data_IF_626670347240
#
_entry.id   IF_626670347240
#
_cell.length_a   1.000
_cell.length_b   1.000
_cell.length_c   1.000
_cell.angle_alpha   90.00
_cell.angle_beta   90.00
_cell.angle_gamma   90.00
#
_symmetry.space_group_name_H-M   'P 1'
#
loop_
_entity.id
_entity.type
_entity.pdbx_description
1 polymer ?
#
# COMPACT_ATOMS: atom_id res chain seq x y z
N UNK A 1 -48.09 45.77 29.81
CA UNK A 1 -47.43 46.83 30.71
C UNK A 1 -46.00 46.11 31.37
N UNK A 2 -46.06 45.65 32.72
CA UNK A 2 -44.90 45.33 33.68
C UNK A 2 -44.44 44.05 32.66
N UNK A 3 -45.50 43.29 32.79
CA UNK A 3 -45.06 41.75 32.08
C UNK A 3 -44.35 41.64 31.22
N UNK A 4 -45.01 42.22 30.31
CA UNK A 4 -44.05 42.76 28.94
C UNK A 4 -42.54 43.45 28.89
N UNK A 5 -42.29 44.21 30.10
CA UNK A 5 -41.31 44.71 29.92
C UNK A 5 -40.16 44.04 30.56
N UNK A 6 -40.70 42.66 31.55
CA UNK A 6 -39.75 41.97 32.55
C UNK A 6 -39.69 40.89 31.20
N UNK A 7 -40.41 40.59 30.28
CA UNK A 7 -39.92 39.39 29.27
C UNK A 7 -38.80 40.21 28.11
N UNK A 8 -39.26 41.54 28.09
CA UNK A 8 -37.87 42.12 27.09
C UNK A 8 -36.39 42.10 27.45
N UNK A 9 -36.73 42.59 29.10
CA UNK A 9 -35.46 42.90 30.35
C UNK A 9 -34.59 41.23 29.73
N UNK A 10 -35.66 39.92 30.00
CA UNK A 10 -35.29 38.79 29.89
C UNK A 10 -34.78 38.32 28.45
N UNK A 11 -35.02 39.20 27.45
CA UNK A 11 -34.71 39.08 26.27
C UNK A 11 -33.57 39.31 25.83
N UNK A 12 -33.10 40.76 26.11
CA UNK A 12 -31.89 41.58 26.50
C UNK A 12 -30.72 41.03 27.36
N UNK A 13 -30.94 40.42 28.12
CA UNK A 13 -29.94 39.59 28.97
C UNK A 13 -29.42 38.10 27.97
N UNK A 14 -30.73 37.33 27.77
CA UNK A 14 -30.03 36.66 26.78
C UNK A 14 -29.11 37.01 25.73
N UNK A 15 -29.77 37.95 24.46
CA UNK A 15 -28.77 38.69 24.07
C UNK A 15 -27.59 39.04 23.74
N UNK A 16 -27.05 39.94 25.46
CA UNK A 16 -26.04 40.14 25.86
C UNK A 16 -25.11 38.77 26.22
N UNK A 17 -25.57 37.96 26.88
CA UNK A 17 -24.55 36.22 27.28
C UNK A 17 -24.68 36.03 26.07
N UNK A 18 -25.13 35.98 24.97
CA UNK A 18 -25.05 35.07 23.54
C UNK A 18 -23.79 35.92 22.91
N UNK A 19 -24.10 37.27 22.66
CA UNK A 19 -22.80 38.54 22.17
C UNK A 19 -21.43 38.02 22.92
N UNK A 20 -21.40 38.47 24.75
CA UNK A 20 -20.37 37.59 25.16
C UNK A 20 -19.44 36.44 25.19
N UNK A 21 -20.49 35.40 24.48
CA UNK A 21 -20.25 34.05 24.57
C UNK A 21 -19.31 34.06 22.97
N UNK A 22 -20.27 34.57 21.63
CA UNK A 22 -19.56 34.80 20.38
C UNK A 22 -18.24 35.32 20.83
N UNK A 23 -17.80 36.66 21.93
CA UNK A 23 -16.08 37.48 21.84
C UNK A 23 -15.30 36.30 22.33
N UNK A 24 -16.26 35.45 23.82
CA UNK A 24 -14.96 34.15 24.58
C UNK A 24 -14.34 33.53 23.31
N UNK A 25 -15.55 33.19 22.18
CA UNK A 25 -15.32 31.81 21.25
C UNK A 25 -13.95 32.96 20.36
N UNK A 26 -14.02 34.33 19.90
CA UNK A 26 -13.11 34.66 19.04
C UNK A 26 -12.11 35.01 19.52
N UNK A 27 -11.48 35.27 20.89
CA UNK A 27 -10.71 35.27 21.87
C UNK A 27 -9.82 34.17 21.88
N UNK A 28 -10.82 32.95 22.06
CA UNK A 28 -10.34 31.76 22.29
C UNK A 28 -9.53 31.18 20.76
N UNK A 29 -9.91 31.63 19.99
CA UNK A 29 -9.37 31.37 18.56
C UNK A 29 -7.90 31.82 18.65
N UNK A 30 -7.59 32.77 19.48
CA UNK A 30 -6.45 33.30 18.96
C UNK A 30 -5.19 32.88 19.84
N UNK A 31 -5.50 31.51 20.66
CA UNK A 31 -4.67 31.18 21.03
C UNK A 31 -4.75 29.50 20.36
N UNK A 32 -3.98 28.89 19.89
CA UNK A 32 -4.05 27.69 19.07
C UNK A 32 -2.93 26.66 19.45
N UNK A 33 -3.52 25.75 20.27
CA UNK A 33 -3.45 24.62 21.01
C UNK A 33 -3.46 23.42 20.28
N UNK A 34 -2.00 22.59 20.01
CA UNK A 34 -2.21 21.55 19.68
C UNK A 34 -3.09 20.06 20.23
N UNK A 35 -4.29 19.95 18.87
CA UNK A 35 -4.35 19.00 19.70
C UNK A 35 -4.47 17.41 20.08
N UNK A 36 -3.59 17.26 19.56
CA UNK A 36 -2.76 16.02 20.09
C UNK A 36 -1.12 16.20 19.77
N UNK A 37 -0.16 15.09 20.52
CA UNK A 37 1.08 15.48 20.69
C UNK A 37 2.04 14.75 19.14
N UNK A 38 2.77 15.47 18.40
CA UNK A 38 2.95 15.03 17.08
C UNK A 38 4.60 15.79 17.13
N UNK A 39 4.69 15.55 15.47
CA UNK A 39 5.71 17.23 14.85
C UNK A 39 5.24 17.78 14.16
N UNK A 40 5.72 18.88 14.51
CA UNK A 40 5.42 20.04 13.17
C UNK A 40 6.04 20.17 12.27
N UNK A 41 5.71 19.74 10.93
CA UNK A 41 6.13 19.37 9.96
C UNK A 41 6.27 20.90 9.21
N UNK A 42 5.34 22.03 9.24
CA UNK A 42 5.65 22.74 8.57
C UNK A 42 4.47 24.29 9.74
N UNK A 43 5.45 25.06 9.39
CA UNK A 43 4.60 26.29 9.93
C UNK A 43 4.74 27.98 8.90
N UNK A 44 3.70 28.30 8.48
CA UNK A 44 3.31 28.98 7.32
C UNK A 44 3.30 30.74 8.10
N UNK A 45 3.91 31.42 7.45
CA UNK A 45 3.98 32.65 8.00
C UNK A 45 4.97 33.12 9.33
N UNK A 46 5.48 34.40 9.32
CA UNK A 46 6.35 34.93 9.70
C UNK A 46 6.05 35.61 11.03
N UNK A 47 6.94 35.62 12.22
CA UNK A 47 6.40 36.13 13.91
C UNK A 47 5.71 38.07 13.30
N UNK A 48 4.75 38.36 14.01
CA UNK A 48 4.01 39.79 13.11
C UNK A 48 3.18 39.94 11.90
N UNK A 49 3.51 38.71 10.90
CA UNK A 49 2.45 38.57 9.94
C UNK A 49 0.71 38.17 10.53
N UNK A 50 -0.24 38.55 9.78
CA UNK A 50 -1.23 38.60 9.80
C UNK A 50 -1.75 37.06 9.30
N UNK A 51 -2.40 36.53 9.73
CA UNK A 51 -2.44 35.36 9.46
C UNK A 51 -4.39 35.27 9.52
N UNK A 52 -4.84 34.81 8.40
CA UNK A 52 -6.65 34.99 7.89
C UNK A 52 -7.30 33.22 7.97
N UNK A 53 -8.36 33.27 9.00
CA UNK A 53 -9.04 31.57 8.73
C UNK A 53 -9.12 31.31 6.99
N UNK A 54 -9.45 30.54 7.17
CA UNK A 54 -9.61 29.73 5.44
C UNK A 54 -11.19 30.15 5.38
N UNK A 55 -11.57 30.79 4.41
CA UNK A 55 -12.95 31.41 3.74
C UNK A 55 -13.28 29.96 3.40
N UNK A 56 -14.85 29.81 3.94
CA UNK A 56 -15.52 28.00 2.79
C UNK A 56 -14.90 28.11 1.82
N UNK A 57 -14.67 27.06 1.42
CA UNK A 57 -14.66 26.28 -0.03
C UNK A 57 -13.49 26.92 -0.81
N UNK A 58 -12.48 27.79 -0.29
CA UNK A 58 -10.90 27.87 -0.45
C UNK A 58 -9.87 27.40 0.33
N UNK A 59 -9.46 26.00 -0.04
CA UNK A 59 -8.16 25.47 0.70
C UNK A 59 -7.46 26.74 0.81
N UNK A 60 -6.75 26.74 1.78
CA UNK A 60 -5.97 27.45 1.75
C UNK A 60 -4.79 26.35 2.90
N UNK A 61 -3.39 26.49 2.82
CA UNK A 61 -2.48 25.97 3.67
C UNK A 61 -2.79 26.16 4.96
N UNK A 62 -2.49 25.42 5.83
CA UNK A 62 -2.40 25.46 7.38
C UNK A 62 -1.97 26.44 7.86
N UNK A 63 -1.27 26.91 8.73
CA UNK A 63 -1.15 28.00 9.39
C UNK A 63 0.76 27.30 10.16
N UNK A 64 -0.14 25.98 10.63
CA UNK A 64 0.77 25.14 11.21
C UNK A 64 0.44 23.68 11.29
N UNK A 65 1.14 22.94 10.82
CA UNK A 65 1.04 21.58 10.01
C UNK A 65 1.69 20.75 11.20
N UNK A 66 1.00 19.78 11.97
CA UNK A 66 0.95 18.64 12.99
C UNK A 66 0.64 17.24 12.42
N UNK A 67 1.66 16.27 12.52
CA UNK A 67 2.12 15.42 11.96
C UNK A 67 1.78 14.22 13.31
N UNK A 68 0.90 13.20 13.11
CA UNK A 68 1.06 12.20 14.36
C UNK A 68 2.45 11.14 13.65
N UNK A 69 3.61 10.97 13.68
CA UNK A 69 4.25 10.11 13.48
C UNK A 69 4.24 8.71 14.61
N UNK A 70 3.21 8.25 15.25
CA UNK A 70 3.05 6.92 15.95
C UNK A 70 2.44 5.71 15.31
N UNK A 71 1.94 6.66 14.19
CA UNK A 71 0.73 6.29 13.30
C UNK A 71 0.91 5.70 11.72
N UNK A 72 2.25 5.07 11.17
CA UNK A 72 2.41 4.90 9.87
C UNK A 72 2.12 3.82 9.42
N UNK A 73 1.35 4.70 8.11
CA UNK A 73 0.90 3.51 7.01
C UNK A 73 0.95 3.54 5.75
N UNK A 74 1.30 2.74 4.78
CA UNK A 74 1.31 3.13 3.20
C UNK A 74 0.08 3.26 2.96
N UNK A 75 -0.46 4.33 1.85
CA UNK A 75 -1.11 4.12 0.96
C UNK A 75 -0.78 3.56 -0.74
N UNK A 76 -1.39 2.43 -0.72
CA UNK A 76 -0.94 2.46 -2.26
C UNK A 76 -2.49 1.92 -3.67
N UNK A 77 -2.34 2.25 -4.45
CA UNK A 77 -3.25 2.51 -5.72
C UNK A 77 -3.03 1.28 -5.94
N UNK A 78 -4.24 0.10 -5.86
CA UNK A 78 -4.84 -1.02 -6.66
C UNK A 78 -5.30 -1.11 -7.86
N UNK A 79 -4.76 -1.86 -8.61
CA UNK A 79 -5.86 -2.35 -9.88
C UNK A 79 -7.02 -2.68 -9.66
N UNK A 80 -8.64 -1.88 -9.99
CA UNK A 80 -9.80 -2.41 -9.85
C UNK A 80 -10.25 -3.69 -10.58
N UNK A 81 -9.25 -4.64 -11.52
CA UNK A 81 -9.12 -6.34 -11.66
C UNK A 81 -8.53 -6.79 -10.61
N UNK A 82 -7.81 -6.38 -9.67
CA UNK A 82 -7.11 -7.15 -8.93
C UNK A 82 -7.80 -6.86 -7.41
N UNK A 83 -8.30 -5.46 -6.92
CA UNK A 83 -8.92 -5.16 -5.94
C UNK A 83 -10.24 -6.38 -5.27
N UNK A 84 -10.97 -6.99 -6.23
CA UNK A 84 -11.71 -8.13 -5.41
C UNK A 84 -10.99 -9.32 -4.84
N UNK A 85 -9.34 -9.65 -5.34
CA UNK A 85 -8.85 -10.56 -4.43
C UNK A 85 -8.54 -10.38 -3.46
N UNK A 86 -8.19 -8.63 -2.77
CA UNK A 86 -7.50 -8.63 -2.00
C UNK A 86 -8.85 -8.50 -0.68
N UNK A 87 -7.93 -8.86 0.18
CA UNK A 87 -9.05 -8.93 1.94
C UNK A 87 -8.00 -7.97 3.12
N UNK A 88 -8.60 -7.06 3.99
CA UNK A 88 -8.63 -6.69 5.25
C UNK A 88 -8.00 -7.89 6.31
N UNK A 89 -6.46 -7.83 6.30
CA UNK A 89 -5.59 -8.75 7.05
C UNK A 89 -4.61 -9.27 6.51
N UNK A 90 -5.14 -9.53 5.24
CA UNK A 90 -4.02 -10.23 4.45
C UNK A 90 -2.43 -9.50 4.54
N UNK A 91 -1.45 -10.06 4.55
CA UNK A 91 -0.31 -10.12 4.52
C UNK A 91 0.28 -9.19 3.24
N UNK A 92 1.29 -8.62 3.39
CA UNK A 92 2.04 -7.62 2.12
C UNK A 92 3.21 -7.85 2.44
N UNK A 93 3.72 -6.83 1.53
CA UNK A 93 5.49 -6.85 1.39
C UNK A 93 5.48 -5.34 1.38
N UNK A 94 5.98 -4.67 1.87
CA UNK A 94 6.71 -3.43 2.10
C UNK A 94 7.68 -2.84 1.43
N UNK A 95 8.40 -2.40 0.25
CA UNK A 95 9.55 -1.65 0.06
C UNK A 95 9.54 -0.50 -0.23
N UNK A 96 10.72 0.52 0.44
CA UNK A 96 10.76 1.65 0.28
C UNK A 96 11.50 2.25 -0.80
N UNK A 97 11.65 3.51 -1.38
CA UNK A 97 12.61 3.72 -2.57
C UNK A 97 13.95 4.10 -1.35
N UNK A 98 13.63 5.12 -0.76
CA UNK A 98 14.45 5.20 0.54
C UNK A 98 15.23 4.61 1.19
N UNK A 99 14.93 3.08 1.40
CA UNK A 99 15.86 1.62 1.64
C UNK A 99 16.03 0.64 1.12
N UNK A 100 16.59 1.06 -0.14
CA UNK A 100 16.54 -0.51 -1.33
C UNK A 100 17.04 -1.28 -0.42
N UNK A 101 17.02 -2.44 -0.96
CA UNK A 101 17.08 -3.95 -0.37
C UNK A 101 16.39 -4.22 0.73
N UNK A 102 15.56 -3.19 1.73
CA UNK A 102 14.93 -3.99 3.04
C UNK A 102 13.23 -4.08 2.39
N UNK A 103 12.88 -5.16 3.09
CA UNK A 103 11.54 -5.80 2.60
C UNK A 103 10.95 -5.55 4.55
N UNK A 104 9.85 -4.73 4.21
CA UNK A 104 9.60 -4.82 5.22
C UNK A 104 8.05 -5.20 5.26
N UNK A 105 7.50 -6.44 6.38
CA UNK A 105 6.51 -7.03 6.41
C UNK A 105 5.18 -6.33 6.85
N UNK A 106 4.06 -6.41 6.39
CA UNK A 106 3.08 -5.27 6.62
C UNK A 106 1.68 -6.09 6.17
N UNK A 107 0.44 -5.38 6.23
CA UNK A 107 -0.72 -6.11 6.93
C UNK A 107 -1.99 -5.63 6.32
N UNK A 108 -2.84 -5.56 5.27
CA UNK A 108 -3.77 -5.20 5.00
C UNK A 108 -5.18 -4.37 6.09
N UNK A 109 -4.76 -2.97 6.28
CA UNK A 109 -5.30 -2.36 7.11
C UNK A 109 -7.09 -2.15 6.65
N UNK A 110 -6.88 -1.56 5.39
CA UNK A 110 -7.92 -1.14 4.71
C UNK A 110 -8.00 -1.22 3.74
N UNK A 111 -9.27 -1.17 2.84
CA UNK A 111 -9.46 -0.87 1.46
C UNK A 111 -10.34 -0.04 1.34
N UNK A 112 -10.46 0.78 0.44
CA UNK A 112 -11.06 2.26 0.06
C UNK A 112 -12.79 1.32 -0.41
N UNK A 113 -13.85 1.79 -0.09
CA UNK A 113 -14.96 1.30 -0.67
C UNK A 113 -15.32 1.82 -2.13
N UNK A 114 -14.71 2.54 -2.62
CA UNK A 114 -14.68 3.03 -4.23
C UNK A 114 -14.02 2.99 -4.93
N UNK A 115 -14.02 3.16 -5.87
CA UNK A 115 -13.00 3.01 -7.26
C UNK A 115 -12.35 5.00 -7.43
N UNK A 116 -11.34 4.82 -7.70
CA UNK A 116 -10.73 6.13 -7.90
C UNK A 116 -10.32 6.04 -9.08
N UNK A 117 -10.92 7.06 -10.08
CA UNK A 117 -10.42 7.44 -11.63
C UNK A 117 -9.77 8.81 -11.25
N UNK A 118 -8.37 8.07 -11.69
CA UNK A 118 -7.36 9.18 -11.95
C UNK A 118 -6.92 9.14 -13.49
N UNK A 119 -7.30 10.39 -14.56
CA UNK A 119 -7.11 10.89 -15.77
C UNK A 119 -7.52 9.77 -16.74
N UNK A 120 -8.79 9.51 -16.25
CA UNK A 120 -9.40 8.46 -17.73
C UNK A 120 -8.87 7.06 -17.84
N UNK A 121 -7.23 6.64 -17.68
CA UNK A 121 -6.57 5.86 -18.06
C UNK A 121 -6.41 4.98 -16.63
N UNK A 122 -6.59 5.07 -15.18
CA UNK A 122 -6.49 4.34 -14.63
C UNK A 122 -7.33 4.23 -13.42
N UNK A 123 -8.36 2.97 -13.37
CA UNK A 123 -9.33 3.01 -12.15
C UNK A 123 -8.63 1.82 -11.14
N UNK A 124 -8.58 2.60 -10.20
CA UNK A 124 -7.87 2.32 -8.70
C UNK A 124 -8.63 2.18 -7.35
N UNK A 125 -8.41 1.41 -6.87
CA UNK A 125 -8.44 0.89 -5.07
C UNK A 125 -7.57 0.92 -4.47
N UNK A 126 -7.92 1.93 -3.82
CA UNK A 126 -6.60 2.30 -2.57
C UNK A 126 -6.78 1.23 -1.22
N UNK A 127 -5.97 0.65 -0.96
CA UNK A 127 -5.26 0.41 0.18
C UNK A 127 -4.65 0.64 1.00
N UNK A 128 -4.99 0.20 2.15
CA UNK A 128 -3.78 1.01 3.71
C UNK A 128 -3.11 -0.63 4.04
N UNK A 129 -1.67 -0.11 4.40
CA UNK A 129 -0.88 -1.45 5.00
C UNK A 129 -0.32 -1.18 5.95
N UNK A 130 -0.60 -1.28 6.75
CA UNK A 130 0.20 -1.38 8.25
C UNK A 130 1.42 -2.08 7.96
N UNK A 131 2.58 -1.53 8.83
CA UNK A 131 4.09 -1.77 8.76
C UNK A 131 3.50 -3.31 9.87
N UNK A 132 3.80 -4.26 10.03
CA UNK A 132 4.39 -5.21 11.37
C UNK A 132 5.03 -4.90 12.18
N UNK A 133 5.97 -4.27 11.46
CA UNK A 133 7.43 -3.99 12.60
C UNK A 133 7.82 -2.81 11.94
N UNK A 134 7.80 -1.47 12.63
CA UNK A 134 8.37 -0.25 12.18
C UNK A 134 9.62 -0.62 12.94
N UNK A 135 10.35 -0.03 11.49
CA UNK A 135 11.92 0.22 11.56
C UNK A 135 12.41 0.91 12.30
N UNK A 136 13.31 0.84 13.42
CA UNK A 136 14.01 1.90 13.89
C UNK A 136 14.46 2.63 13.39
N UNK A 137 15.08 2.73 12.29
CA UNK A 137 15.61 4.33 11.48
C UNK A 137 14.11 5.07 11.15
N UNK A 138 14.02 6.11 11.51
CA UNK A 138 12.85 6.90 11.74
C UNK A 138 12.48 6.83 10.19
N UNK A 139 11.03 6.68 10.12
CA UNK A 139 10.76 6.39 8.14
C UNK A 139 10.00 8.15 8.35
N UNK A 140 10.28 9.22 7.24
CA UNK A 140 10.04 10.34 7.34
C UNK A 140 8.00 10.29 6.76
N UNK A 141 6.97 10.94 6.88
CA UNK A 141 5.92 10.92 5.91
C UNK A 141 6.14 11.38 4.58
N UNK A 142 5.22 10.93 3.82
CA UNK A 142 5.59 10.85 2.17
C UNK A 142 6.96 10.13 1.67
N UNK A 143 7.50 9.27 2.32
CA UNK A 143 8.10 8.84 1.24
C UNK A 143 7.66 7.51 0.25
N UNK A 144 8.30 7.41 -0.70
CA UNK A 144 7.50 6.54 -1.62
C UNK A 144 7.80 5.24 -1.28
N UNK A 145 6.80 4.39 -1.44
CA UNK A 145 6.34 2.60 -1.61
C UNK A 145 5.98 1.74 -2.42
N UNK A 146 6.70 0.52 -2.45
CA UNK A 146 5.91 -0.30 -3.17
C UNK A 146 5.32 -1.58 -2.54
N UNK A 147 3.92 -1.57 -2.83
CA UNK A 147 3.39 -2.86 -1.75
C UNK A 147 2.96 -4.05 -2.69
N UNK A 148 3.45 -5.08 -2.27
CA UNK A 148 2.99 -6.06 -2.96
C UNK A 148 2.10 -6.92 -2.41
N UNK A 149 0.66 -7.31 -2.28
CA UNK A 149 -0.15 -8.28 -1.57
C UNK A 149 0.51 -9.61 -1.70
N UNK A 150 0.25 -10.27 -1.02
CA UNK A 150 0.49 -11.62 -1.17
C UNK A 150 -1.00 -12.50 -1.03
N UNK A 151 -1.16 -12.87 -2.16
CA UNK A 151 -2.82 -13.15 -2.78
C UNK A 151 -2.90 -14.89 -1.98
N UNK A 152 -1.68 -15.85 -1.94
CA UNK A 152 -1.73 -16.79 -1.84
C UNK A 152 -0.07 -17.57 -1.39
N UNK A 153 0.08 -18.38 -0.76
CA UNK A 153 1.15 -19.12 -0.03
C UNK A 153 1.51 -19.88 0.22
N UNK A 154 2.09 -20.91 -0.64
CA UNK A 154 2.31 -22.17 -0.29
C UNK A 154 3.71 -22.83 0.23
N UNK A 155 4.02 -23.34 1.00
CA UNK A 155 4.92 -23.96 2.12
C UNK A 155 5.61 -25.09 1.51
N UNK A 156 6.39 -25.76 1.74
CA UNK A 156 7.07 -27.58 1.21
C UNK A 156 6.39 -27.87 0.21
N UNK A 157 6.56 -27.10 -1.35
CA UNK A 157 6.05 -28.15 -2.45
C UNK A 157 7.03 -28.04 -3.35
N UNK A 158 7.58 -28.66 -4.96
CA UNK A 158 8.05 -29.14 -5.94
C UNK A 158 7.78 -27.65 -6.59
N UNK A 159 8.52 -27.55 -6.86
CA UNK A 159 8.73 -26.09 -7.93
C UNK A 159 9.76 -26.17 -8.70
N UNK A 160 9.74 -25.29 -9.96
CA UNK A 160 10.91 -25.24 -11.00
C UNK A 160 10.94 -23.87 -11.28
N UNK A 161 11.85 -22.80 -12.16
CA UNK A 161 11.82 -21.82 -12.66
C UNK A 161 10.84 -21.49 -13.56
N UNK A 162 9.84 -20.73 -13.05
CA UNK A 162 8.64 -20.70 -14.59
C UNK A 162 9.11 -20.59 -15.43
N UNK A 163 10.36 -19.71 -16.54
CA UNK A 163 10.72 -20.05 -17.71
C UNK A 163 11.61 -21.77 -18.34
N UNK A 164 11.40 -22.59 -17.48
CA UNK A 164 11.78 -23.69 -17.72
C UNK A 164 10.70 -24.33 -18.26
N UNK A 165 8.70 -23.83 -17.99
CA UNK A 165 7.81 -24.14 -18.57
C UNK A 165 7.64 -24.23 -19.72
N UNK A 166 7.37 -25.04 -20.63
CA UNK A 166 7.01 -24.57 -22.05
C UNK A 166 5.43 -24.36 -22.69
N UNK A 167 5.28 -23.95 -23.36
CA UNK A 167 3.64 -24.51 -24.28
C UNK A 167 3.24 -25.72 -23.74
N UNK A 168 1.56 -25.79 -23.60
CA UNK A 168 0.90 -27.39 -23.59
C UNK A 168 1.36 -27.67 -22.06
N UNK A 169 1.84 -27.50 -20.73
CA UNK A 169 2.18 -27.60 -19.58
C UNK A 169 3.45 -28.73 -19.88
N UNK A 170 4.22 -28.52 -20.32
CA UNK A 170 5.82 -29.65 -20.41
C UNK A 170 7.09 -28.75 -20.24
N UNK A 171 8.05 -29.65 -20.02
CA UNK A 171 9.46 -29.09 -19.87
C UNK A 171 10.26 -30.39 -20.28
N UNK A 172 10.98 -29.93 -20.35
CA UNK A 172 12.30 -30.99 -21.45
C UNK A 172 12.95 -31.34 -19.99
N UNK A 173 13.00 -32.73 -19.68
CA UNK A 173 13.93 -33.09 -18.58
C UNK A 173 14.90 -33.10 -19.11
N UNK A 174 15.99 -33.34 -18.32
CA UNK A 174 17.66 -33.64 -18.98
C UNK A 174 18.17 -35.09 -17.87
N UNK A 175 18.60 -36.38 -18.42
CA UNK A 175 18.24 -37.36 -18.08
C UNK A 175 20.28 -37.62 -17.95
N UNK A 176 20.26 -38.79 -17.03
CA UNK A 176 22.09 -39.22 -16.46
C UNK A 176 22.95 -39.02 -17.72
N UNK A 177 22.49 -38.95 -19.09
CA UNK A 177 23.19 -38.89 -20.41
C UNK A 177 22.91 -37.62 -20.98
N UNK A 178 22.99 -36.66 -20.36
CA UNK A 178 22.53 -35.30 -20.87
C UNK A 178 21.50 -35.15 -21.99
N UNK A 179 20.70 -35.57 -22.49
CA UNK A 179 19.52 -35.92 -23.31
C UNK A 179 18.05 -35.38 -22.72
N UNK A 180 17.81 -34.53 -23.74
CA UNK A 180 16.42 -34.05 -23.73
C UNK A 180 15.31 -35.31 -23.86
N UNK A 181 14.10 -35.30 -22.93
CA UNK A 181 13.45 -35.88 -23.13
C UNK A 181 12.00 -34.99 -22.51
N UNK A 182 10.55 -34.87 -23.66
CA UNK A 182 9.66 -34.20 -23.05
C UNK A 182 8.79 -34.77 -22.14
N UNK A 183 8.69 -33.49 -21.24
CA UNK A 183 7.68 -34.49 -19.88
C UNK A 183 6.57 -33.31 -20.02
N UNK A 184 5.57 -34.00 -19.75
CA UNK A 184 4.15 -33.29 -19.65
C UNK A 184 4.31 -33.28 -18.00
N UNK A 185 3.38 -31.53 -17.37
CA UNK A 185 3.94 -31.29 -16.33
C UNK A 185 1.93 -31.01 -15.55
N UNK A 186 1.49 -31.13 -14.50
CA UNK A 186 0.38 -30.70 -13.56
C UNK A 186 1.42 -29.60 -13.04
N UNK A 187 0.89 -28.28 -13.84
CA UNK A 187 1.44 -26.87 -12.89
C UNK A 187 0.16 -26.75 -11.64
N UNK A 188 0.69 -26.31 -10.54
CA UNK A 188 -0.03 -25.40 -9.57
C UNK A 188 -0.04 -23.92 -9.41
N UNK A 189 0.33 -23.05 -8.32
CA UNK A 189 0.48 -21.91 -8.20
C UNK A 189 1.88 -21.44 -9.27
N UNK A 190 1.72 -20.07 -9.54
CA UNK A 190 2.68 -19.70 -10.56
C UNK A 190 3.00 -18.32 -10.22
N UNK A 191 3.88 -17.98 -10.02
CA UNK A 191 4.52 -16.31 -10.29
C UNK A 191 5.36 -16.43 -11.01
N UNK A 192 6.32 -15.19 -11.43
CA UNK A 192 7.24 -14.34 -12.43
C UNK A 192 8.44 -15.67 -12.46
N UNK A 193 8.81 -16.03 -11.03
CA UNK A 193 10.24 -17.06 -10.95
C UNK A 193 10.30 -18.14 -10.30
N UNK A 194 9.03 -18.32 -10.17
CA UNK A 194 8.80 -20.29 -10.04
C UNK A 194 7.03 -20.71 -10.09
N UNK A 195 7.14 -22.07 -10.48
CA UNK A 195 6.20 -22.86 -11.09
C UNK A 195 5.80 -23.43 -9.97
N UNK A 196 4.84 -24.21 -9.03
CA UNK A 196 4.39 -25.16 -8.61
C UNK A 196 4.69 -26.25 -9.01
N UNK A 197 4.88 -27.36 -8.96
CA UNK A 197 4.66 -29.31 -10.07
C UNK A 197 3.76 -29.77 -8.87
N UNK A 198 2.40 -29.99 -8.86
CA UNK A 198 1.26 -31.02 -8.77
C UNK A 198 2.22 -32.82 -9.14
N UNK A 199 2.31 -32.53 -9.80
CA UNK A 199 2.60 -34.38 -10.88
C UNK A 199 3.69 -34.04 -11.70
N UNK A 200 4.20 -35.27 -12.35
CA UNK A 200 5.25 -35.12 -13.82
C UNK A 200 6.74 -35.21 -13.17
N UNK A 201 7.28 -34.20 -11.62
CA UNK A 201 8.48 -34.38 -11.95
C UNK A 201 8.72 -34.71 -10.41
N UNK A 202 10.01 -35.13 -9.65
CA UNK A 202 10.14 -35.52 -8.16
C UNK A 202 11.66 -34.47 -8.26
N UNK A 203 11.80 -34.59 -6.86
CA UNK A 203 13.03 -34.04 -6.21
C UNK A 203 14.17 -34.22 -7.07
N UNK A 204 14.99 -33.25 -7.37
CA UNK A 204 16.58 -33.65 -7.87
C UNK A 204 16.33 -34.26 -9.18
N UNK A 205 15.14 -33.77 -10.29
CA UNK A 205 15.33 -33.77 -11.74
C UNK A 205 15.81 -32.64 -12.26
N UNK A 206 16.28 -32.72 -13.27
CA UNK A 206 17.01 -31.76 -13.71
C UNK A 206 16.58 -30.80 -14.97
N UNK A 207 15.62 -29.90 -14.92
CA UNK A 207 15.11 -28.91 -15.97
C UNK A 207 15.51 -28.01 -16.79
N UNK A 208 15.85 -28.31 -18.32
CA UNK A 208 16.06 -27.18 -18.66
C UNK A 208 15.38 -25.68 -18.86
N UNK A 209 16.61 -24.89 -18.47
CA UNK A 209 15.84 -23.56 -18.76
C UNK A 209 16.74 -22.53 -19.52
N UNK A 210 16.28 -22.70 -21.16
CA UNK A 210 16.73 -21.60 -21.98
C UNK A 210 15.68 -21.14 -22.44
N UNK A 211 16.20 -19.77 -22.90
CA UNK A 211 15.06 -18.95 -24.06
C UNK A 211 14.98 -19.67 -25.40
N UNK A 212 15.75 -20.42 -26.04
CA UNK A 212 15.41 -20.87 -27.13
C UNK A 212 15.38 -22.82 -27.17
N UNK A 213 13.70 -22.76 -26.49
CA UNK A 213 13.30 -24.21 -26.10
C UNK A 213 12.38 -24.73 -27.17
N UNK A 214 12.45 -23.58 -28.23
CA UNK A 214 10.88 -24.19 -29.18
C UNK A 214 12.00 -24.94 -30.54
N UNK A 215 12.89 -24.80 -30.56
CA UNK A 215 14.37 -25.23 -31.50
C UNK A 215 14.51 -26.90 -31.30
N UNK A 216 14.72 -26.80 -30.00
CA UNK A 216 15.03 -27.81 -29.77
C UNK A 216 14.25 -29.61 -29.49
N UNK A 217 14.88 -31.04 -29.70
CA UNK A 217 14.19 -32.01 -30.05
C UNK A 217 14.00 -32.99 -28.88
N UNK A 218 13.50 -34.01 -28.65
CA UNK A 218 13.92 -34.95 -28.02
C UNK A 218 14.79 -35.85 -28.79
N UNK A 219 15.99 -36.42 -27.04
CA UNK A 219 17.12 -37.01 -27.92
C UNK A 219 18.28 -36.17 -28.13
N UNK A 220 18.06 -34.82 -28.18
CA UNK A 220 18.66 -33.73 -28.24
C UNK A 220 19.94 -33.69 -27.07
N UNK A 221 21.28 -33.69 -27.35
CA UNK A 221 22.18 -33.80 -26.23
C UNK A 221 22.79 -32.22 -25.36
N UNK A 222 22.81 -31.86 -23.99
CA UNK A 222 22.81 -30.78 -23.51
C UNK A 222 24.27 -30.64 -22.52
N UNK A 223 24.60 -29.82 -22.85
CA UNK A 223 25.69 -28.90 -22.02
C UNK A 223 25.39 -28.56 -20.82
N UNK A 224 25.24 -28.89 -19.40
CA UNK A 224 25.04 -28.02 -18.37
C UNK A 224 25.93 -26.62 -18.56
N UNK A 225 25.69 -25.39 -18.36
CA UNK A 225 26.57 -24.82 -18.29
C UNK A 225 26.41 -24.26 -16.37
N UNK A 226 27.63 -24.42 -15.86
CA UNK A 226 27.80 -23.92 -14.38
C UNK A 226 27.79 -22.43 -14.48
N UNK A 227 26.91 -22.04 -13.56
CA UNK A 227 26.98 -20.61 -13.32
C UNK A 227 27.29 -20.75 -11.92
#
# INVERSE_FOLDING_TARGET
SRQASCEAAGTDIQRAEAQVRVTQASLDRTVIIAPFSGVVAHISGELGEFTTPSPPGIPTPPTIDLIDDTCLYVTAPMDEVDAPKIRVGQAARITLDAMPNRIFPGKIRRIAPFVTEIEKQARTVDIEVDFLTIPADALLVGYSADVEVILERKENVLRIPTQAVRQNNRVWLVDGDHRLSEQAIEMGLSNWSFTEIRTGLKEGDRVLISFDQDTLKAGTVVQPKMD
#
